data_IF_916795270110
#
_entry.id   IF_916795270110
#
_cell.length_a   1.000
_cell.length_b   1.000
_cell.length_c   1.000
_cell.angle_alpha   90.00
_cell.angle_beta   90.00
_cell.angle_gamma   90.00
#
_symmetry.space_group_name_H-M   'P 1'
#
loop_
_entity.id
_entity.type
_entity.pdbx_description
1 polymer ?
#
# COMPACT_ATOMS: atom_id res chain seq x y z
N UNK A 1 48.39 15.52 -54.23
CA UNK A 1 49.23 14.72 -54.08
C UNK A 1 49.53 15.00 -52.70
N UNK A 2 49.98 14.35 -51.76
CA UNK A 2 50.72 14.21 -50.31
C UNK A 2 50.21 15.44 -49.66
N UNK A 3 49.97 15.31 -48.29
CA UNK A 3 49.68 14.42 -47.05
C UNK A 3 50.74 14.77 -46.37
N UNK A 4 50.25 14.34 -45.25
CA UNK A 4 50.90 14.00 -43.69
C UNK A 4 50.70 15.86 -42.84
N UNK A 5 50.45 15.89 -41.78
CA UNK A 5 50.05 15.11 -40.57
C UNK A 5 50.60 15.40 -39.34
N UNK A 6 49.51 15.26 -38.66
CA UNK A 6 49.68 14.73 -37.17
C UNK A 6 48.86 15.52 -35.73
N UNK A 7 48.04 14.35 -35.01
CA UNK A 7 47.14 14.57 -33.85
C UNK A 7 48.57 14.35 -32.84
N UNK A 8 47.87 15.61 -32.01
CA UNK A 8 48.26 14.93 -30.39
C UNK A 8 47.12 15.19 -29.80
N UNK A 9 46.95 13.70 -28.75
CA UNK A 9 46.57 13.78 -27.51
C UNK A 9 47.94 13.32 -26.36
N UNK A 10 48.06 14.19 -25.76
CA UNK A 10 47.46 13.16 -24.32
C UNK A 10 46.54 14.69 -23.42
N UNK A 11 46.49 14.58 -21.55
CA UNK A 11 46.41 13.10 -20.81
C UNK A 11 45.34 13.15 -20.29
N UNK A 12 45.14 12.06 -19.21
CA UNK A 12 43.98 11.39 -18.24
C UNK A 12 44.09 12.14 -17.02
N UNK A 13 43.20 12.23 -16.17
CA UNK A 13 42.88 11.03 -14.96
C UNK A 13 41.93 10.27 -14.74
N UNK A 14 42.00 9.23 -14.36
CA UNK A 14 41.71 8.83 -13.15
C UNK A 14 40.74 9.34 -11.91
N UNK A 15 39.63 8.76 -11.17
CA UNK A 15 39.77 7.46 -10.89
C UNK A 15 38.27 6.74 -10.67
N UNK A 16 38.64 5.44 -10.52
CA UNK A 16 37.61 4.25 -10.59
C UNK A 16 36.29 4.29 -9.26
N UNK A 17 35.62 3.52 -8.72
CA UNK A 17 34.06 3.61 -8.34
C UNK A 17 33.46 3.65 -7.02
N UNK A 18 32.09 4.04 -7.04
CA UNK A 18 31.26 4.00 -5.84
C UNK A 18 29.90 2.88 -5.89
N UNK A 19 30.03 2.39 -5.04
CA UNK A 19 29.10 1.29 -4.48
C UNK A 19 27.90 2.15 -4.13
N UNK A 20 27.24 1.65 -4.15
CA UNK A 20 26.13 0.33 -3.58
C UNK A 20 24.57 0.65 -2.19
N UNK A 21 23.71 0.13 -2.83
CA UNK A 21 22.59 0.82 -1.72
C UNK A 21 23.01 0.39 -0.24
N UNK A 22 22.27 0.47 0.07
CA UNK A 22 22.57 0.34 1.46
C UNK A 22 21.39 -1.10 1.69
N UNK A 23 22.15 -1.87 3.01
CA UNK A 23 21.97 -2.91 3.59
C UNK A 23 20.90 -2.78 4.70
N UNK A 24 20.01 -3.83 5.05
CA UNK A 24 19.30 -4.11 5.99
C UNK A 24 19.79 -4.15 7.42
N UNK A 25 19.25 -3.74 8.40
CA UNK A 25 20.24 -3.81 9.39
C UNK A 25 18.99 -4.76 10.32
N UNK A 26 19.44 -5.82 10.72
CA UNK A 26 18.27 -6.64 11.63
C UNK A 26 18.87 -6.06 12.43
N UNK A 27 18.48 -5.72 13.56
CA UNK A 27 18.08 -5.41 15.09
C UNK A 27 18.69 -6.78 16.02
N UNK A 28 19.70 -7.63 16.16
CA UNK A 28 19.93 -8.63 17.03
C UNK A 28 19.99 -8.03 18.51
N UNK A 29 18.83 -8.59 19.07
CA UNK A 29 18.65 -8.18 20.41
C UNK A 29 19.17 -9.35 21.24
N UNK A 30 20.56 -8.56 22.33
CA UNK A 30 21.68 -9.79 22.67
C UNK A 30 20.89 -9.50 24.42
N UNK A 31 19.92 -10.55 24.72
CA UNK A 31 19.67 -10.88 25.86
C UNK A 31 20.79 -11.36 26.95
N UNK A 32 21.09 -10.26 28.08
CA UNK A 32 21.68 -11.54 29.28
C UNK A 32 20.92 -10.34 30.62
N UNK A 33 20.79 -11.47 31.89
CA UNK A 33 20.03 -11.23 32.63
C UNK A 33 20.83 -10.22 34.04
N UNK A 34 19.90 -9.18 34.72
CA UNK A 34 20.77 -8.69 35.99
C UNK A 34 19.89 -7.98 37.06
N UNK A 35 19.17 -8.79 37.55
CA UNK A 35 19.13 -8.47 39.12
C UNK A 35 18.53 -7.39 39.60
N UNK A 36 17.33 -7.78 40.79
CA UNK A 36 16.99 -6.91 41.58
C UNK A 36 17.62 -5.65 42.52
N UNK A 37 17.21 -4.65 42.92
CA UNK A 37 16.85 -4.02 44.13
C UNK A 37 15.73 -3.76 44.34
N UNK A 38 15.16 -3.94 45.42
CA UNK A 38 13.59 -2.69 46.20
C UNK A 38 14.47 -1.66 46.86
N UNK A 39 13.90 -0.38 46.64
CA UNK A 39 13.28 0.65 47.88
C UNK A 39 12.19 0.70 47.72
N UNK A 40 11.51 0.32 49.33
CA UNK A 40 10.23 1.08 49.57
C UNK A 40 10.27 2.17 50.94
N UNK A 41 9.50 3.02 50.46
CA UNK A 41 9.49 4.33 51.47
C UNK A 41 7.59 4.24 51.76
N UNK A 42 7.09 4.75 53.01
CA UNK A 42 6.16 4.37 53.28
C UNK A 42 5.31 5.71 53.97
N UNK A 43 4.06 5.62 53.41
CA UNK A 43 3.16 6.00 54.05
C UNK A 43 3.08 7.70 54.49
N UNK A 44 1.70 8.61 54.47
CA UNK A 44 1.00 8.78 55.10
C UNK A 44 -0.77 9.21 54.56
N UNK A 45 -1.76 8.73 55.23
CA UNK A 45 -2.98 9.33 54.68
C UNK A 45 -3.42 10.95 55.58
N UNK A 46 -4.61 11.60 54.63
CA UNK A 46 -5.38 11.27 55.75
C UNK A 46 -6.55 12.44 54.94
N UNK A 47 -8.34 11.74 54.93
CA UNK A 47 -8.98 12.92 54.95
C UNK A 47 -10.17 13.36 55.73
N UNK A 48 -11.10 14.46 55.99
CA UNK A 48 -11.85 14.32 56.41
C UNK A 48 -13.74 14.82 56.03
N UNK A 49 -14.63 14.21 56.49
CA UNK A 49 -15.84 14.42 56.22
C UNK A 49 -16.48 14.63 57.79
N UNK A 50 -17.57 14.86 58.26
CA UNK A 50 -19.00 14.78 57.74
C UNK A 50 -20.02 15.78 57.35
N UNK A 51 -21.33 15.53 57.19
CA UNK A 51 -21.97 15.04 57.99
C UNK A 51 -23.57 15.13 56.92
N UNK A 52 -24.35 13.92 56.87
CA UNK A 52 -25.87 13.53 57.71
C UNK A 52 -26.78 14.35 57.80
N UNK A 53 -28.15 14.03 56.98
CA UNK A 53 -29.20 14.28 57.70
C UNK A 53 -30.38 13.73 56.44
N UNK A 54 -31.09 12.90 56.09
CA UNK A 54 -32.34 12.15 56.65
C UNK A 54 -33.52 12.47 55.70
N UNK A 55 -33.74 11.55 55.61
CA UNK A 55 -35.21 11.18 54.26
C UNK A 55 -36.66 11.51 55.50
N UNK A 56 -37.58 11.23 55.15
CA UNK A 56 -38.18 9.72 54.85
C UNK A 56 -39.17 9.36 53.97
N UNK A 57 -40.01 8.05 53.74
CA UNK A 57 -41.31 7.37 53.34
C UNK A 57 -41.55 7.17 51.76
N UNK A 58 -42.52 6.24 51.66
CA UNK A 58 -43.34 4.78 51.58
C UNK A 58 -42.93 4.05 50.49
N UNK A 59 -42.77 2.66 51.25
CA UNK A 59 -43.69 1.52 51.08
C UNK A 59 -44.79 1.27 50.20
N UNK A 60 -45.38 0.10 49.34
CA UNK A 60 -45.04 -1.57 49.80
C UNK A 60 -45.22 -2.42 48.52
N UNK A 61 -44.32 -3.45 48.39
CA UNK A 61 -44.90 -4.79 48.87
C UNK A 61 -45.62 -5.39 48.36
N UNK A 62 -45.77 -6.71 47.41
CA UNK A 62 -46.70 -7.76 47.55
C UNK A 62 -45.52 -9.08 47.44
N UNK A 63 -46.13 -10.25 47.49
CA UNK A 63 -45.74 -11.46 47.74
C UNK A 63 -46.51 -12.56 46.58
N UNK A 64 -46.74 -13.62 45.88
CA UNK A 64 -45.77 -14.77 46.63
C UNK A 64 -45.62 -15.48 45.37
N UNK A 65 -44.63 -16.52 45.32
CA UNK A 65 -44.31 -17.92 44.49
C UNK A 65 -44.94 -19.06 44.66
N UNK A 66 -44.98 -20.58 44.11
CA UNK A 66 -43.94 -20.57 43.76
C UNK A 66 -44.84 -22.19 42.72
N UNK A 67 -43.83 -22.48 41.59
CA UNK A 67 -43.20 -23.91 41.33
C UNK A 67 -42.01 -24.35 40.81
N UNK A 68 -41.26 -24.76 40.83
CA UNK A 68 -40.70 -26.28 41.24
C UNK A 68 -39.86 -27.19 40.11
N UNK A 69 -39.12 -27.64 40.66
CA UNK A 69 -37.68 -29.08 39.80
C UNK A 69 -36.79 -27.69 38.68
N UNK A 70 -35.71 -28.47 39.05
CA UNK A 70 -35.17 -29.70 39.68
C UNK A 70 -33.86 -29.20 39.99
N UNK A 71 -33.01 -30.02 40.19
CA UNK A 71 -31.33 -30.14 40.93
C UNK A 71 -30.05 -29.86 39.58
N UNK A 72 -29.20 -28.77 40.13
CA UNK A 72 -27.96 -29.06 40.81
C UNK A 72 -27.11 -29.87 39.59
N UNK A 73 -25.92 -29.58 39.41
CA UNK A 73 -24.81 -28.81 40.22
C UNK A 73 -23.78 -27.98 39.86
N UNK A 74 -23.18 -26.97 40.98
CA UNK A 74 -22.00 -26.39 40.90
C UNK A 74 -20.86 -27.15 40.49
N UNK A 75 -19.49 -26.54 39.19
CA UNK A 75 -18.37 -26.63 39.83
C UNK A 75 -17.35 -25.59 39.29
N UNK A 76 -16.83 -25.25 40.11
CA UNK A 76 -15.86 -24.15 40.37
C UNK A 76 -14.58 -24.05 39.96
N UNK A 77 -14.12 -23.91 38.91
CA UNK A 77 -12.36 -23.67 38.68
C UNK A 77 -11.89 -22.06 38.00
N UNK A 78 -11.33 -21.68 39.05
CA UNK A 78 -11.08 -20.28 38.71
C UNK A 78 -9.65 -20.73 37.16
N UNK A 79 -9.35 -19.74 36.18
CA UNK A 79 -8.72 -19.61 35.45
C UNK A 79 -8.53 -18.10 35.25
N UNK A 80 -7.75 -17.40 35.88
CA UNK A 80 -7.67 -15.58 35.93
C UNK A 80 -6.55 -15.62 34.54
N UNK A 81 -7.08 -14.78 33.55
CA UNK A 81 -6.37 -13.40 32.75
C UNK A 81 -5.49 -14.19 31.24
N UNK A 82 -5.40 -13.56 30.20
CA UNK A 82 -4.82 -13.12 29.46
C UNK A 82 -4.03 -14.18 28.07
N UNK A 83 -4.41 -13.97 27.35
CA UNK A 83 -3.57 -14.18 25.98
C UNK A 83 -4.56 -13.46 25.01
N UNK A 84 -3.76 -12.49 24.67
CA UNK A 84 -4.32 -11.83 23.17
C UNK A 84 -3.87 -11.94 21.60
N UNK A 85 -4.27 -11.88 20.48
CA UNK A 85 -3.77 -11.76 19.24
C UNK A 85 -2.82 -12.94 18.69
N UNK A 86 -3.71 -13.66 17.67
CA UNK A 86 -2.76 -14.11 16.69
C UNK A 86 -3.67 -15.02 16.13
N UNK A 87 -3.45 -13.98 14.56
CA UNK A 87 -4.04 -14.79 13.50
C UNK A 87 -2.59 -14.77 12.35
N UNK A 88 -1.96 -16.02 12.94
CA UNK A 88 -0.81 -16.47 12.42
C UNK A 88 -0.71 -16.53 11.19
N UNK A 89 -0.89 -15.67 10.08
CA UNK A 89 -0.92 -15.72 8.55
C UNK A 89 0.38 -16.93 8.11
N UNK A 90 -0.07 -17.80 7.62
CA UNK A 90 1.05 -18.76 7.18
C UNK A 90 1.95 -18.04 5.77
N UNK A 91 2.52 -17.72 6.67
CA UNK A 91 3.73 -17.36 5.07
C UNK A 91 4.77 -18.44 4.90
N UNK A 92 3.45 -18.80 3.38
CA UNK A 92 4.70 -19.69 2.59
C UNK A 92 5.83 -19.31 3.13
N UNK A 93 7.00 -19.96 2.91
CA UNK A 93 8.48 -19.38 2.38
C UNK A 93 8.39 -18.93 0.98
N UNK A 94 8.95 -17.86 0.86
CA UNK A 94 9.27 -16.88 -0.59
C UNK A 94 9.84 -18.02 -1.40
N UNK A 95 9.02 -17.93 -2.84
CA UNK A 95 9.38 -18.80 -3.89
C UNK A 95 11.05 -18.31 -4.42
N UNK A 96 11.80 -19.20 -3.84
CA UNK A 96 13.09 -19.09 -4.76
C UNK A 96 12.81 -18.67 -6.10
N UNK A 97 13.56 -17.25 -6.76
CA UNK A 97 13.53 -16.92 -7.61
C UNK A 97 13.84 -17.94 -8.76
N UNK A 98 13.60 -18.28 -9.82
CA UNK A 98 13.79 -19.42 -10.99
C UNK A 98 14.62 -19.13 -11.59
N UNK A 99 16.44 -19.75 -11.17
CA UNK A 99 17.45 -19.25 -11.51
C UNK A 99 17.69 -19.54 -13.00
N UNK A 100 17.95 -18.12 -14.03
CA UNK A 100 18.34 -18.47 -15.23
C UNK A 100 16.93 -17.31 -15.72
N UNK A 101 15.67 -17.00 -15.51
CA UNK A 101 14.62 -16.57 -16.35
C UNK A 101 15.35 -15.11 -16.72
N UNK A 102 14.79 -14.51 -17.76
CA UNK A 102 15.22 -12.95 -18.21
C UNK A 102 13.94 -12.47 -17.70
N UNK A 103 13.41 -11.48 -16.42
CA UNK A 103 12.61 -10.77 -15.78
C UNK A 103 12.37 -9.44 -16.94
N UNK A 104 11.12 -9.28 -17.47
CA UNK A 104 10.55 -8.61 -18.42
C UNK A 104 10.84 -7.06 -17.99
N UNK A 105 10.82 -6.49 -16.46
CA UNK A 105 11.20 -5.70 -15.97
C UNK A 105 12.76 -5.11 -16.39
N UNK A 106 13.16 -5.92 -16.24
CA UNK A 106 14.67 -5.80 -16.73
C UNK A 106 15.03 -5.50 -18.64
N UNK A 107 14.54 -6.71 -19.42
CA UNK A 107 14.15 -6.43 -20.64
C UNK A 107 13.19 -4.78 -21.08
N UNK A 108 12.76 -4.41 -20.77
CA UNK A 108 12.08 -3.09 -20.76
C UNK A 108 12.25 -1.66 -20.20
N UNK A 109 13.48 -2.35 -18.98
CA UNK A 109 14.33 -1.07 -18.19
C UNK A 109 14.44 0.31 -18.65
N UNK A 110 14.77 0.58 -19.96
CA UNK A 110 15.24 1.70 -20.77
C UNK A 110 13.55 2.68 -21.08
N UNK A 111 13.05 2.02 -20.93
CA UNK A 111 11.65 2.75 -21.38
C UNK A 111 11.15 3.90 -19.55
N UNK A 112 11.71 2.96 -18.78
CA UNK A 112 11.50 4.21 -17.55
C UNK A 112 11.62 5.10 -17.43
N UNK A 113 12.70 5.46 -17.52
CA UNK A 113 13.53 6.80 -18.00
C UNK A 113 12.19 7.78 -18.39
N UNK A 114 11.35 7.85 -19.07
CA UNK A 114 10.62 8.27 -20.05
C UNK A 114 9.17 8.62 -19.61
N UNK A 115 8.79 7.32 -18.86
CA UNK A 115 7.59 6.93 -18.46
C UNK A 115 6.76 8.17 -17.66
N UNK A 116 5.42 8.29 -18.92
CA UNK A 116 4.83 9.13 -18.63
C UNK A 116 5.21 10.96 -18.97
N UNK A 117 6.22 11.44 -19.93
CA UNK A 117 6.99 12.38 -20.00
C UNK A 117 5.67 13.14 -21.11
N UNK A 118 5.20 12.13 -21.74
CA UNK A 118 4.71 12.02 -23.19
C UNK A 118 3.40 12.54 -22.73
N UNK A 119 2.62 12.72 -21.52
CA UNK A 119 1.42 12.54 -21.45
C UNK A 119 1.02 14.21 -21.21
N UNK A 120 0.54 15.03 -21.31
CA UNK A 120 -0.02 16.69 -21.87
C UNK A 120 -1.49 16.61 -20.76
N UNK A 121 -1.81 15.77 -20.30
CA UNK A 121 -3.45 16.21 -19.17
C UNK A 121 -2.77 16.98 -17.70
N UNK A 122 -3.48 17.63 -17.57
CA UNK A 122 -3.30 18.22 -16.31
C UNK A 122 -4.09 18.21 -15.13
N UNK A 123 -4.29 18.00 -13.94
CA UNK A 123 -4.57 17.93 -12.71
C UNK A 123 -5.15 19.28 -12.65
N UNK A 124 -6.09 19.65 -12.14
CA UNK A 124 -7.10 20.92 -12.53
C UNK A 124 -7.96 20.57 -10.45
N UNK A 125 -7.86 21.46 -9.86
CA UNK A 125 -8.46 21.29 -8.94
C UNK A 125 -10.31 21.64 -9.08
N UNK A 126 -11.32 21.26 -8.62
CA UNK A 126 -12.42 21.41 -8.35
C UNK A 126 -13.17 22.01 -7.81
N UNK A 127 -12.33 21.47 -5.84
CA UNK A 127 -12.85 22.24 -4.65
C UNK A 127 -12.04 21.30 -3.57
N UNK A 128 -12.31 22.28 -2.79
CA UNK A 128 -11.28 22.06 -1.22
C UNK A 128 -10.22 23.43 -1.34
N UNK A 129 -9.31 22.82 0.22
CA UNK A 129 -9.05 22.18 0.86
C UNK A 129 -10.33 22.09 1.62
N UNK A 130 -10.73 20.48 2.31
CA UNK A 130 -11.94 20.43 3.06
C UNK A 130 -10.70 19.92 4.22
N UNK A 131 -10.80 20.12 5.82
CA UNK A 131 -10.17 19.62 6.34
C UNK A 131 -11.24 18.05 7.11
N UNK A 132 -10.11 17.12 7.26
CA UNK A 132 -10.51 15.33 7.22
C UNK A 132 -9.60 15.04 8.12
N UNK A 133 -10.32 13.43 8.71
CA UNK A 133 -9.50 12.80 9.56
C UNK A 133 -9.16 11.61 8.45
N UNK A 134 -8.03 11.69 7.99
CA UNK A 134 -7.56 10.30 6.94
C UNK A 134 -8.05 9.05 7.30
N UNK A 135 -8.28 7.84 6.59
CA UNK A 135 -8.50 6.68 6.90
C UNK A 135 -7.35 6.50 7.85
N UNK A 136 -6.16 6.25 7.63
CA UNK A 136 -4.89 5.58 8.31
C UNK A 136 -4.44 6.52 9.44
N UNK A 137 -4.93 5.92 10.68
CA UNK A 137 -4.38 6.13 12.21
C UNK A 137 -5.38 7.41 12.42
N UNK A 138 -6.74 7.93 11.54
CA UNK A 138 -7.42 8.92 11.93
C UNK A 138 -6.31 10.29 12.03
N UNK A 139 -5.45 10.65 11.31
CA UNK A 139 -4.37 11.74 11.17
C UNK A 139 -5.68 12.85 10.71
N UNK A 140 -4.91 14.10 11.19
CA UNK A 140 -5.57 15.73 10.54
C UNK A 140 -4.91 15.63 9.24
N UNK A 141 -6.00 16.59 8.53
CA UNK A 141 -5.26 15.97 6.71
C UNK A 141 -6.24 17.19 5.95
N UNK A 142 -5.85 17.43 5.00
CA UNK A 142 -6.66 17.95 3.63
C UNK A 142 -7.43 16.96 2.74
N UNK A 143 -8.30 17.23 2.31
CA UNK A 143 -8.97 16.77 0.82
C UNK A 143 -9.77 17.54 -0.24
N UNK A 144 -9.06 17.56 -1.45
CA UNK A 144 -9.45 18.29 -2.53
C UNK A 144 -10.03 17.27 -3.35
N UNK A 145 -10.96 17.97 -4.02
CA UNK A 145 -11.52 17.46 -5.60
C UNK A 145 -10.77 17.08 -6.64
N UNK A 146 -10.14 16.60 -7.53
CA UNK A 146 -9.80 17.30 -8.31
C UNK A 146 -10.09 16.61 -10.06
N UNK A 147 -9.42 16.86 -10.94
CA UNK A 147 -9.74 16.29 -12.44
C UNK A 147 -8.53 16.08 -13.35
N UNK A 148 -8.32 15.04 -13.96
CA UNK A 148 -7.10 14.84 -14.85
C UNK A 148 -7.75 14.09 -16.25
N UNK A 149 -8.05 14.78 -16.97
CA UNK A 149 -8.30 14.31 -18.53
C UNK A 149 -10.00 14.09 -17.96
N UNK A 150 -10.58 12.73 -18.45
CA UNK A 150 -12.48 12.81 -18.18
C UNK A 150 -12.29 11.96 -16.31
N UNK A 151 -11.38 11.83 -15.79
CA UNK A 151 -11.29 11.24 -14.39
C UNK A 151 -11.67 12.16 -12.84
N UNK A 152 -12.45 11.85 -12.24
CA UNK A 152 -12.55 12.77 -11.33
C UNK A 152 -12.32 12.01 -9.83
N UNK A 153 -11.70 12.72 -9.21
CA UNK A 153 -10.74 11.84 -7.74
C UNK A 153 -10.50 12.77 -6.76
N UNK A 154 -10.05 12.16 -5.39
CA UNK A 154 -9.56 12.90 -4.40
C UNK A 154 -8.02 12.96 -4.18
N UNK A 155 -7.83 13.99 -4.01
CA UNK A 155 -6.12 14.22 -3.50
C UNK A 155 -6.88 14.25 -1.58
N UNK A 156 -6.09 13.69 -1.09
CA UNK A 156 -5.52 13.90 0.40
C UNK A 156 -4.24 14.06 1.12
N UNK A 157 -3.59 14.22 1.69
CA UNK A 157 -2.81 14.96 2.38
C UNK A 157 -2.84 15.22 3.86
N UNK A 158 -1.53 14.29 4.32
CA UNK A 158 -1.67 14.14 6.10
C UNK A 158 -1.35 15.96 6.65
N UNK A 159 -2.08 16.85 7.61
CA UNK A 159 -1.31 17.63 7.87
C UNK A 159 0.07 18.17 8.11
N UNK A 160 0.46 16.61 8.62
CA UNK A 160 2.20 17.23 8.97
C UNK A 160 3.43 16.82 7.77
N UNK A 161 2.87 16.40 6.71
CA UNK A 161 3.32 17.34 5.36
C UNK A 161 3.91 18.34 4.86
N UNK A 162 4.85 18.63 5.03
CA UNK A 162 5.26 20.10 4.45
C UNK A 162 5.55 19.68 2.87
N UNK A 163 3.90 19.28 2.44
CA UNK A 163 3.74 18.51 0.63
C UNK A 163 2.89 20.09 0.28
N UNK A 164 3.48 20.31 -1.22
CA UNK A 164 2.70 21.45 -1.76
C UNK A 164 1.60 20.55 -2.46
N UNK A 165 0.84 21.02 -2.66
CA UNK A 165 -0.34 20.02 -3.37
C UNK A 165 0.19 19.77 -4.93
N UNK A 166 0.88 20.81 -5.67
CA UNK A 166 1.50 20.79 -7.23
C UNK A 166 2.21 19.50 -7.00
N UNK A 167 2.83 19.15 -5.88
CA UNK A 167 4.16 18.12 -5.83
C UNK A 167 3.46 16.99 -6.55
N UNK A 168 1.72 17.11 -5.73
CA UNK A 168 1.34 15.54 -6.15
C UNK A 168 0.84 15.26 -7.36
N UNK A 169 0.66 16.61 -8.70
CA UNK A 169 0.38 16.56 -9.65
C UNK A 169 1.22 16.25 -10.65
N UNK A 170 2.70 16.38 -10.17
CA UNK A 170 3.60 16.48 -11.58
C UNK A 170 3.63 15.05 -11.55
N UNK A 171 2.89 13.87 -10.41
CA UNK A 171 3.10 11.95 -10.68
C UNK A 171 2.44 11.64 -10.87
N UNK A 172 0.82 12.27 -10.79
CA UNK A 172 -0.13 11.73 -11.18
C UNK A 172 -0.28 12.05 -12.42
N UNK A 173 -0.17 13.36 -13.03
CA UNK A 173 0.04 14.08 -14.30
C UNK A 173 0.44 12.77 -15.38
N UNK A 174 1.39 11.89 -15.11
CA UNK A 174 2.52 11.04 -16.04
C UNK A 174 1.42 9.69 -15.65
N UNK A 175 0.53 9.06 -14.82
CA UNK A 175 -0.58 8.21 -15.19
C UNK A 175 -0.88 8.00 -17.00
N UNK A 176 -0.91 6.88 -17.27
CA UNK A 176 -1.94 6.68 -18.33
C UNK A 176 -3.14 6.74 -18.19
N UNK A 177 -4.11 7.36 -19.15
CA UNK A 177 -5.31 7.53 -18.97
C UNK A 177 -6.18 6.04 -18.36
N UNK A 178 -5.71 4.92 -18.95
CA UNK A 178 -6.59 3.24 -18.66
C UNK A 178 -6.02 3.32 -16.91
N UNK A 179 -5.32 3.69 -16.38
CA UNK A 179 -4.65 3.71 -15.16
C UNK A 179 -5.49 4.76 -14.57
N UNK A 180 -5.77 5.86 -14.49
CA UNK A 180 -6.81 6.69 -13.95
C UNK A 180 -8.16 6.68 -13.30
N UNK A 181 -8.32 5.26 -14.04
CA UNK A 181 -9.58 4.63 -13.13
C UNK A 181 -9.63 4.15 -11.84
N UNK A 182 -7.97 4.09 -11.61
CA UNK A 182 -7.68 3.60 -9.86
C UNK A 182 -7.96 4.80 -9.11
N UNK A 183 -7.49 5.77 -9.53
CA UNK A 183 -8.01 7.10 -9.47
C UNK A 183 -9.59 7.51 -8.80
N UNK A 184 -10.16 7.38 -9.38
CA UNK A 184 -11.80 7.20 -9.11
C UNK A 184 -11.77 6.08 -8.23
N UNK A 185 -11.77 4.52 -8.63
CA UNK A 185 -12.03 3.54 -7.64
C UNK A 185 -11.70 4.22 -6.28
N UNK A 186 -10.35 4.44 -5.87
CA UNK A 186 -10.34 4.92 -4.38
C UNK A 186 -10.59 5.99 -3.99
N UNK A 187 -11.30 7.19 -4.65
CA UNK A 187 -12.68 8.49 -4.32
C UNK A 187 -13.80 8.04 -4.14
N UNK A 188 -14.39 7.02 -4.24
CA UNK A 188 -15.70 6.74 -4.34
C UNK A 188 -15.86 6.99 -2.57
N UNK A 189 -17.07 7.12 -2.28
CA UNK A 189 -17.44 7.13 -1.04
C UNK A 189 -17.03 6.86 -0.49
N UNK A 190 -16.79 7.61 1.07
CA UNK A 190 -16.58 6.63 2.44
C UNK A 190 -14.76 6.73 2.37
N UNK A 191 -14.09 7.22 1.33
CA UNK A 191 -12.44 6.79 1.51
C UNK A 191 -11.86 7.98 0.93
N UNK A 192 -10.86 8.34 1.04
CA UNK A 192 -9.73 9.57 0.78
C UNK A 192 -9.48 9.67 -0.16
N UNK A 193 -9.36 9.04 -1.38
CA UNK A 193 -8.70 9.17 -2.68
C UNK A 193 -7.15 8.22 -2.63
N UNK A 194 -6.36 9.36 -3.60
CA UNK A 194 -5.05 9.31 -3.02
C UNK A 194 -4.94 9.81 -1.93
N UNK A 195 -4.10 9.10 -1.00
CA UNK A 195 -3.61 9.56 0.18
C UNK A 195 -2.36 9.67 0.54
N UNK A 196 -1.55 10.85 1.00
CA UNK A 196 0.17 11.10 1.09
C UNK A 196 -0.10 11.12 2.60
N UNK A 197 0.69 10.15 3.25
CA UNK A 197 1.41 9.95 4.77
C UNK A 197 2.57 10.08 4.86
N UNK A 198 2.93 10.64 5.76
CA UNK A 198 4.21 11.65 6.35
C UNK A 198 5.24 9.98 6.52
N UNK A 199 4.43 9.12 7.09
CA UNK A 199 5.30 7.82 7.25
C UNK A 199 4.30 6.52 6.63
N UNK A 200 4.83 4.93 6.52
CA UNK A 200 3.63 3.80 6.12
C UNK A 200 4.88 2.72 6.36
N UNK A 201 5.17 3.11 7.68
CA UNK A 201 5.56 2.14 8.43
C UNK A 201 6.94 1.42 7.70
N UNK A 202 7.95 2.94 6.85
CA UNK A 202 8.80 2.40 5.76
C UNK A 202 8.74 1.87 4.33
N UNK A 203 7.34 1.56 3.93
CA UNK A 203 6.62 1.79 2.80
C UNK A 203 6.85 2.74 1.98
N UNK A 204 6.73 2.27 0.88
CA UNK A 204 6.86 3.60 -0.05
C UNK A 204 5.22 4.20 -0.55
N UNK A 205 4.30 2.78 -0.81
CA UNK A 205 3.56 2.80 -1.05
C UNK A 205 2.52 1.75 -0.61
N UNK A 206 0.86 2.00 -0.57
CA UNK A 206 0.45 0.39 -0.29
C UNK A 206 -1.41 0.69 -1.17
N UNK A 207 -1.45 0.28 -1.99
CA UNK A 207 -2.77 -0.40 -2.52
C UNK A 207 -3.52 -0.65 -2.40
N UNK A 208 -5.14 -0.76 -2.47
CA UNK A 208 -6.34 -1.43 -2.52
C UNK A 208 -7.59 -0.91 -3.16
N UNK A 209 -8.80 -1.81 -3.32
CA UNK A 209 -9.80 -1.08 -4.27
C UNK A 209 -10.54 0.20 -2.85
N UNK A 210 -9.94 -0.20 -1.95
CA UNK A 210 -10.30 0.88 -0.47
C UNK A 210 -9.46 2.37 -0.33
N UNK A 211 -7.71 2.07 -0.97
CA UNK A 211 -7.16 2.93 -0.20
C UNK A 211 -6.05 3.36 -1.24
N UNK A 212 -5.65 4.31 -1.74
CA UNK A 212 -4.17 4.91 -2.28
C UNK A 212 -3.37 5.22 -1.71
N UNK A 213 -2.42 4.81 -0.68
CA UNK A 213 -2.02 5.34 0.27
C UNK A 213 -0.24 5.42 -0.35
N UNK A 214 0.46 6.70 -0.02
CA UNK A 214 1.71 6.85 -1.33
C UNK A 214 2.58 8.06 -0.27
N UNK A 215 4.05 7.70 0.43
CA UNK A 215 4.80 8.58 1.10
C UNK A 215 5.11 9.53 0.31
N UNK A 216 5.85 10.73 0.60
CA UNK A 216 5.94 12.07 -0.27
C UNK A 216 6.88 11.95 -1.37
N UNK A 217 7.60 10.81 -1.89
CA UNK A 217 8.37 10.59 -2.51
C UNK A 217 7.80 9.50 -3.62
N UNK A 218 6.57 8.93 -3.39
CA UNK A 218 6.56 7.69 -4.28
C UNK A 218 6.40 8.16 -5.73
N UNK A 219 7.12 7.87 -6.67
CA UNK A 219 7.32 7.78 -7.96
C UNK A 219 5.88 7.38 -9.10
N UNK A 220 5.66 7.61 -10.19
CA UNK A 220 5.08 7.73 -11.50
C UNK A 220 4.64 5.58 -11.48
N UNK A 221 5.91 4.95 -11.58
CA UNK A 221 6.06 3.38 -11.36
C UNK A 221 5.40 3.16 -10.30
N UNK A 222 5.91 3.55 -9.05
CA UNK A 222 5.36 3.06 -7.40
C UNK A 222 3.49 3.09 -7.86
N UNK A 223 3.41 4.11 -8.41
CA UNK A 223 1.89 4.20 -8.66
C UNK A 223 1.15 3.95 -9.44
N UNK A 224 1.61 3.48 -10.28
CA UNK A 224 1.45 2.08 -11.67
C UNK A 224 1.26 1.15 -11.07
N UNK A 225 1.89 0.91 -10.15
CA UNK A 225 2.22 -0.92 -9.43
C UNK A 225 0.96 -0.73 -8.75
N UNK A 226 0.78 0.57 -7.74
CA UNK A 226 -0.26 0.11 -6.75
C UNK A 226 -1.67 0.77 -6.75
N UNK A 227 -1.51 0.80 -8.32
CA UNK A 227 -3.07 1.42 -9.31
C UNK A 227 -3.52 0.03 -10.06
N UNK A 228 -2.30 -1.08 -10.17
CA UNK A 228 -2.50 -2.46 -10.11
C UNK A 228 -3.45 -3.11 -9.38
N UNK A 229 -2.61 -3.09 -7.76
CA UNK A 229 -4.05 -3.74 -7.11
C UNK A 229 -5.34 -3.09 -7.01
N UNK A 230 -5.17 -1.64 -6.87
CA UNK A 230 -6.42 -0.93 -7.04
C UNK A 230 -7.63 -1.67 -8.17
N UNK A 231 -7.06 -2.04 -9.39
CA UNK A 231 -7.52 -2.60 -10.17
C UNK A 231 -7.74 -4.30 -10.39
N UNK A 232 -7.37 -4.76 -9.87
CA UNK A 232 -7.06 -6.10 -9.92
C UNK A 232 -8.19 -6.09 -8.72
N UNK A 233 -7.98 -5.67 -7.37
CA UNK A 233 -9.44 -6.36 -6.56
C UNK A 233 -10.53 -5.44 -6.51
N UNK A 234 -10.74 -4.47 -7.46
CA UNK A 234 -11.91 -4.07 -8.19
C UNK A 234 -12.32 -5.21 -8.94
N UNK A 235 -11.80 -5.76 -9.97
CA UNK A 235 -12.14 -6.94 -10.98
C UNK A 235 -12.03 -7.82 -9.94
N UNK A 236 -11.72 -8.31 -9.14
CA UNK A 236 -11.57 -9.71 -8.16
C UNK A 236 -13.08 -9.63 -7.45
N UNK A 237 -13.43 -8.60 -6.95
CA UNK A 237 -14.64 -8.31 -6.34
C UNK A 237 -15.49 -8.49 -7.12
N UNK A 238 -15.82 -8.34 -8.53
CA UNK A 238 -16.90 -8.82 -9.74
C UNK A 238 -17.01 -10.41 -10.17
N UNK A 239 -15.51 -10.84 -10.19
CA UNK A 239 -14.89 -12.13 -10.76
C UNK A 239 -14.07 -12.93 -9.64
N UNK A 240 -14.46 -13.21 -8.78
CA UNK A 240 -13.51 -13.64 -8.22
C UNK A 240 -12.40 -14.83 -8.15
N UNK A 241 -12.61 -15.54 -9.76
CA UNK A 241 -11.34 -16.50 -10.61
C UNK A 241 -10.47 -15.03 -10.69
N UNK A 242 -10.43 -14.38 -11.21
CA UNK A 242 -9.03 -13.50 -11.62
C UNK A 242 -7.78 -13.52 -11.15
N UNK A 243 -7.24 -13.75 -9.76
CA UNK A 243 -5.86 -14.46 -9.33
C UNK A 243 -5.84 -16.17 -9.60
N UNK A 244 -7.41 -16.32 -9.97
CA UNK A 244 -6.70 -18.18 -10.25
C UNK A 244 -6.15 -17.82 -11.41
N UNK A 245 -7.51 -17.57 -12.87
CA UNK A 245 -6.52 -17.43 -13.89
C UNK A 245 -5.50 -16.76 -14.00
N UNK A 246 -5.11 -15.61 -13.48
CA UNK A 246 -3.93 -14.90 -13.09
C UNK A 246 -2.98 -16.03 -13.09
N UNK A 247 -2.85 -16.67 -11.49
CA UNK A 247 -1.79 -17.74 -11.28
C UNK A 247 -1.46 -18.94 -12.39
N UNK A 248 -2.64 -18.78 -13.74
CA UNK A 248 -2.39 -20.32 -14.36
C UNK A 248 -1.49 -19.31 -15.62
N UNK A 249 -1.89 -17.94 -15.70
CA UNK A 249 -1.52 -17.63 -17.16
C UNK A 249 0.07 -17.47 -16.30
N UNK A 250 0.54 -17.01 -15.68
CA UNK A 250 2.11 -16.87 -14.79
C UNK A 250 2.72 -17.74 -15.08
N UNK A 251 2.30 -19.28 -14.84
CA UNK A 251 2.56 -20.37 -15.28
C UNK A 251 2.76 -20.97 -16.70
N UNK A 252 1.73 -20.54 -17.12
CA UNK A 252 1.76 -20.89 -18.72
C UNK A 252 2.37 -20.00 -19.71
N UNK A 253 2.52 -18.39 -19.76
CA UNK A 253 3.72 -17.51 -20.26
C UNK A 253 5.47 -18.25 -19.66
N UNK A 254 5.26 -18.57 -18.59
CA UNK A 254 6.66 -19.40 -17.83
C UNK A 254 7.50 -18.30 -17.43
N UNK A 255 7.53 -17.09 -18.18
CA UNK A 255 8.65 -15.89 -17.81
C UNK A 255 8.15 -15.04 -16.64
N UNK A 256 9.43 -14.64 -15.65
CA UNK A 256 9.18 -13.93 -14.67
C UNK A 256 8.98 -12.32 -14.82
N UNK A 257 8.07 -11.39 -14.19
CA UNK A 257 7.64 -10.14 -14.51
C UNK A 257 9.45 -9.12 -13.43
N UNK A 258 9.17 -9.41 -12.53
CA UNK A 258 10.33 -9.04 -11.55
C UNK A 258 10.60 -9.96 -10.40
N UNK A 259 11.76 -10.31 -9.55
CA UNK A 259 12.19 -10.90 -8.82
C UNK A 259 11.06 -10.32 -7.39
N UNK A 260 10.45 -9.00 -7.43
CA UNK A 260 9.72 -9.14 -6.73
C UNK A 260 7.96 -9.23 -6.51
N UNK A 261 7.62 -9.42 -7.71
CA UNK A 261 6.37 -9.86 -8.48
C UNK A 261 6.83 -11.79 -8.08
N UNK A 262 7.62 -12.23 -8.52
CA UNK A 262 7.97 -13.43 -8.45
C UNK A 262 7.46 -14.08 -6.55
N UNK A 263 7.14 -12.76 -5.26
CA UNK A 263 6.90 -13.56 -4.46
C UNK A 263 5.49 -13.82 -4.06
N UNK A 264 4.74 -13.48 -4.58
CA UNK A 264 3.08 -13.05 -4.65
C UNK A 264 2.53 -13.35 -6.12
N UNK A 265 1.05 -13.81 -6.19
CA UNK A 265 -0.13 -13.78 -7.87
C UNK A 265 -0.10 -12.30 -7.85
N UNK A 266 -0.53 -11.80 -7.01
CA UNK A 266 -0.61 -10.32 -6.43
C UNK A 266 -0.11 -9.30 -6.86
N UNK A 267 0.96 -9.38 -6.25
CA UNK A 267 2.45 -8.74 -6.85
C UNK A 267 2.70 -9.08 -7.70
N UNK A 268 3.38 -10.02 -8.47
CA UNK A 268 3.57 -10.51 -9.89
C UNK A 268 2.42 -9.72 -11.28
N UNK A 269 0.90 -9.59 -10.61
CA UNK A 269 0.15 -8.84 -11.42
C UNK A 269 0.00 -7.09 -11.07
N UNK A 270 0.42 -6.72 -10.62
CA UNK A 270 1.00 -5.32 -10.04
C UNK A 270 2.27 -5.00 -10.43
N UNK A 271 3.40 -5.83 -10.48
CA UNK A 271 4.24 -5.74 -11.52
C UNK A 271 3.84 -5.43 -13.05
N UNK A 272 3.35 -6.41 -13.33
CA UNK A 272 3.06 -6.34 -14.82
C UNK A 272 1.99 -5.38 -15.34
N UNK A 273 1.04 -4.87 -14.40
CA UNK A 273 0.24 -3.50 -14.76
C UNK A 273 1.41 -2.30 -14.60
N UNK A 274 2.01 -1.91 -13.50
CA UNK A 274 3.46 -1.31 -13.87
C UNK A 274 4.15 -1.31 -15.25
N UNK A 275 4.75 -2.34 -15.63
CA UNK A 275 5.15 -2.96 -17.14
C UNK A 275 4.48 -2.74 -17.87
N UNK A 276 2.72 -3.20 -17.99
CA UNK A 276 1.94 -2.87 -18.87
C UNK A 276 1.82 -0.76 -19.02
N UNK A 277 1.91 -0.15 -17.96
CA UNK A 277 1.78 1.30 -17.75
C UNK A 277 2.80 1.78 -18.89
N UNK A 278 4.53 1.35 -19.02
CA UNK A 278 5.28 1.72 -19.30
C UNK A 278 5.37 1.52 -20.99
N UNK A 279 4.90 0.18 -21.18
CA UNK A 279 4.82 -0.35 -22.25
C UNK A 279 3.74 0.38 -23.42
N UNK A 280 2.50 0.76 -22.78
CA UNK A 280 1.88 1.64 -23.02
C UNK A 280 1.93 2.74 -23.58
N UNK A 281 2.80 3.83 -22.77
CA UNK A 281 3.05 4.86 -22.52
C UNK A 281 4.34 5.27 -23.67
N UNK A 282 5.15 3.90 -23.99
CA UNK A 282 6.17 3.91 -24.81
C UNK A 282 5.80 3.20 -26.36
N UNK A 283 3.67 3.41 -26.46
CA UNK A 283 4.08 3.21 -27.73
C UNK A 283 3.56 1.76 -28.16
N UNK A 284 2.61 1.54 -29.45
CA UNK A 284 1.74 0.57 -29.51
C UNK A 284 2.94 -1.03 -29.81
N UNK A 285 4.43 -0.68 -30.40
CA UNK A 285 4.66 -1.91 -30.45
C UNK A 285 5.55 -2.26 -29.32
N UNK A 286 5.78 -1.19 -28.13
CA UNK A 286 6.25 -1.99 -26.95
C UNK A 286 5.05 -2.56 -26.35
N UNK A 287 3.82 -2.19 -25.96
CA UNK A 287 2.84 -2.97 -25.80
C UNK A 287 2.52 -4.07 -26.81
N UNK A 288 2.61 -4.57 -27.91
CA UNK A 288 2.43 -5.70 -28.66
C UNK A 288 3.78 -6.37 -28.30
N UNK A 289 5.21 -6.03 -27.92
CA UNK A 289 6.12 -6.72 -27.56
C UNK A 289 5.91 -7.52 -26.17
N UNK A 290 5.34 -6.88 -25.07
CA UNK A 290 4.99 -7.11 -24.28
C UNK A 290 3.81 -8.69 -23.85
N UNK A 291 2.73 -8.33 -25.13
CA UNK A 291 1.83 -8.98 -25.30
C UNK A 291 2.90 -10.48 -25.80
N UNK A 292 3.40 -10.22 -26.61
CA UNK A 292 4.48 -11.48 -27.50
C UNK A 292 5.08 -12.44 -25.98
N UNK A 293 5.66 -11.33 -25.00
CA UNK A 293 6.16 -12.35 -23.74
C UNK A 293 5.41 -12.82 -23.02
N UNK A 294 4.08 -12.34 -22.82
CA UNK A 294 3.18 -12.99 -21.96
C UNK A 294 1.81 -12.69 -21.69
N UNK A 295 1.03 -13.47 -23.28
CA UNK A 295 0.16 -13.16 -24.29
C UNK A 295 -1.07 -13.61 -23.20
N UNK A 296 -1.08 -13.97 -22.25
CA UNK A 296 -2.35 -14.77 -21.11
C UNK A 296 -2.13 -13.83 -20.08
N UNK A 297 -1.33 -13.27 -19.82
CA UNK A 297 -1.52 -12.22 -18.36
C UNK A 297 -1.55 -11.21 -19.44
N UNK A 298 -1.18 -10.78 -20.28
CA UNK A 298 -1.44 -9.75 -20.84
C UNK A 298 -3.12 -9.76 -21.32
N UNK A 299 -3.81 -10.60 -21.65
CA UNK A 299 -5.31 -10.49 -22.22
C UNK A 299 -5.96 -10.93 -20.87
N UNK A 300 -5.53 -11.18 -19.51
CA UNK A 300 -6.45 -11.17 -18.30
C UNK A 300 -6.52 -9.27 -18.16
N UNK A 301 -4.65 -8.78 -17.95
CA UNK A 301 -5.14 -7.58 -17.70
C UNK A 301 -5.90 -6.46 -18.73
N UNK A 302 -5.72 -6.78 -19.81
CA UNK A 302 -6.76 -5.70 -20.94
C UNK A 302 -8.70 -6.68 -20.32
N UNK A 303 -8.67 -7.72 -20.17
CA UNK A 303 -10.02 -7.97 -18.92
C UNK A 303 -9.99 -6.93 -18.14
N UNK A 304 -8.91 -6.87 -17.07
CA UNK A 304 -9.39 -5.85 -16.02
C UNK A 304 -9.66 -4.65 -16.63
N UNK A 305 -8.34 -4.17 -17.26
CA UNK A 305 -8.68 -2.70 -17.72
C UNK A 305 -9.79 -2.31 -18.28
N UNK A 306 -10.68 -3.33 -19.28
CA UNK A 306 -11.85 -2.98 -19.51
C UNK A 306 -13.14 -3.31 -18.94
N UNK A 307 -13.47 -4.09 -18.12
CA UNK A 307 -14.28 -4.28 -17.03
C UNK A 307 -14.19 -3.07 -15.40
N UNK A 308 -13.15 -2.62 -15.46
CA UNK A 308 -13.17 -1.25 -14.72
C UNK A 308 -13.43 -0.37 -15.52
N UNK A 309 -13.32 0.14 -16.69
CA UNK A 309 -14.07 1.16 -17.28
C UNK A 309 -15.78 1.29 -16.93
N UNK A 310 -15.83 2.72 -16.65
CA UNK A 310 -17.24 3.22 -16.25
C UNK A 310 -18.12 3.72 -17.50
#
# INVERSE_FOLDING_TARGET
MNAIGRRRTPDASLSRPIWGWPFFIASVVGAYPGRMRSLGIRICFRSPSPAICFDPVQSACFRRRPSAFHFMKILVLFFTFALSLNPAFSQSPPAVPAAGKTQLIAHFHALRRNFGNANTAKVEILSGPEAVKMHRGQSPGKVWQARLGGSKFKIAIEDKLDMKLEQTFERLQRLPAEYRRALEVVSEDKKDGIAFYADLDGAAAHGSQNYLNLVKDAGVEVISHEAGHVLEQRATRADPTVLERWNKARTEDAVSISGYGDAANHEDLAEFAMLSAICLDAGKERLAELKEKSPRRFAIWQEILTKTKS
#
